data_IF_472326611854
#
_entry.id   IF_472326611854
#
_cell.length_a   1.000
_cell.length_b   1.000
_cell.length_c   1.000
_cell.angle_alpha   90.00
_cell.angle_beta   90.00
_cell.angle_gamma   90.00
#
_symmetry.space_group_name_H-M   'P 1'
#
loop_
_entity.id
_entity.type
_entity.pdbx_description
1 polymer ?
#
# COMPACT_ATOMS: atom_id res chain seq x y z
N UNK A 1 -41.74 17.24 6.75
CA UNK A 1 -40.20 17.66 6.89
C UNK A 1 -39.41 16.15 7.05
N UNK A 2 -39.87 15.19 7.50
CA UNK A 2 -39.20 13.87 8.25
C UNK A 2 -38.88 13.26 6.71
N UNK A 3 -39.71 12.95 5.67
CA UNK A 3 -39.30 12.46 4.23
C UNK A 3 -38.10 13.02 3.96
N UNK A 4 -37.84 14.08 3.74
CA UNK A 4 -36.35 14.91 3.25
C UNK A 4 -34.92 14.61 4.02
N UNK A 5 -35.43 14.52 5.43
CA UNK A 5 -33.83 13.89 6.30
C UNK A 5 -34.31 12.66 6.14
N UNK A 6 -35.19 12.02 5.61
CA UNK A 6 -34.43 10.00 5.51
C UNK A 6 -34.02 9.63 4.54
N UNK A 7 -34.51 11.00 3.46
CA UNK A 7 -33.91 10.54 2.19
C UNK A 7 -32.30 10.75 2.18
N UNK A 8 -32.08 12.17 2.94
CA UNK A 8 -30.45 12.51 3.28
C UNK A 8 -29.65 11.46 3.72
N UNK A 9 -29.97 10.55 4.71
CA UNK A 9 -29.80 9.30 5.71
C UNK A 9 -29.43 8.61 4.66
N UNK A 10 -30.52 8.09 3.83
CA UNK A 10 -30.05 7.37 2.95
C UNK A 10 -29.33 7.53 1.74
N UNK A 11 -28.68 8.66 1.16
CA UNK A 11 -27.83 8.97 0.40
C UNK A 11 -26.16 9.22 0.85
N UNK A 12 -26.79 9.38 2.12
CA UNK A 12 -25.53 9.65 3.20
C UNK A 12 -24.67 8.04 3.39
N UNK A 13 -25.94 7.36 3.58
CA UNK A 13 -25.42 6.28 4.25
C UNK A 13 -24.67 5.36 2.44
N UNK A 14 -25.45 5.63 1.70
CA UNK A 14 -25.06 4.82 0.01
C UNK A 14 -23.88 5.61 0.09
N UNK A 15 -23.42 6.47 0.21
CA UNK A 15 -21.76 7.12 0.06
C UNK A 15 -20.80 6.52 0.70
N UNK A 16 -21.39 6.51 2.08
CA UNK A 16 -20.48 5.70 3.58
C UNK A 16 -20.54 4.51 3.27
N UNK A 17 -20.48 3.91 2.31
CA UNK A 17 -21.14 2.43 2.10
C UNK A 17 -19.67 1.97 0.82
N UNK A 18 -19.42 3.24 -0.34
CA UNK A 18 -18.72 2.92 -1.46
C UNK A 18 -17.51 3.57 -0.55
N UNK A 19 -17.41 4.09 0.23
CA UNK A 19 -15.93 4.39 1.01
C UNK A 19 -15.50 3.99 2.00
N UNK A 20 -15.22 3.02 2.22
CA UNK A 20 -15.05 1.89 3.14
C UNK A 20 -13.82 2.84 4.38
N UNK A 21 -12.64 3.31 3.47
CA UNK A 21 -11.92 3.88 4.84
C UNK A 21 -12.40 5.23 5.09
N UNK A 22 -13.78 5.72 4.86
CA UNK A 22 -13.94 6.59 5.67
C UNK A 22 -14.16 7.89 4.59
N UNK A 23 -15.25 8.77 5.12
CA UNK A 23 -15.89 10.29 3.95
C UNK A 23 -15.90 11.00 5.35
N UNK A 24 -15.68 12.21 4.79
CA UNK A 24 -15.70 13.62 5.57
C UNK A 24 -17.61 14.04 5.58
N UNK A 25 -17.62 14.12 7.36
CA UNK A 25 -19.01 14.22 7.48
C UNK A 25 -19.57 15.04 6.65
N UNK A 26 -19.68 16.38 6.18
CA UNK A 26 -19.70 17.38 5.48
C UNK A 26 -18.99 17.76 4.17
N UNK A 27 -19.17 17.48 2.89
CA UNK A 27 -19.18 18.29 1.94
C UNK A 27 -17.54 19.21 2.47
N UNK A 28 -16.96 19.50 1.05
CA UNK A 28 -15.92 20.72 1.39
C UNK A 28 -15.77 21.30 -0.01
N UNK A 29 -15.07 22.46 -0.36
CA UNK A 29 -14.42 22.89 -1.46
C UNK A 29 -13.73 21.83 -2.06
N UNK A 30 -14.29 20.87 -3.25
CA UNK A 30 -13.40 20.36 -3.73
C UNK A 30 -13.28 18.64 -3.36
N UNK A 31 -14.17 18.44 -2.09
CA UNK A 31 -14.37 17.35 -1.47
C UNK A 31 -15.81 16.59 -1.24
N UNK A 32 -15.83 15.63 -1.64
CA UNK A 32 -17.70 14.94 -1.76
C UNK A 32 -17.04 14.64 -0.17
N UNK A 33 -18.51 15.28 0.39
CA UNK A 33 -18.41 14.44 1.77
C UNK A 33 -20.25 13.13 2.01
N UNK A 34 -19.94 12.97 3.13
CA UNK A 34 -21.59 12.49 3.19
C UNK A 34 -22.51 12.92 2.91
N UNK A 35 -23.10 14.21 3.94
CA UNK A 35 -24.01 15.13 3.52
C UNK A 35 -23.49 16.79 3.09
N UNK A 36 -24.46 17.19 1.99
CA UNK A 36 -23.64 17.65 0.54
C UNK A 36 -23.65 19.38 1.31
N UNK A 37 -23.64 19.78 2.63
CA UNK A 37 -23.57 21.09 3.52
C UNK A 37 -23.39 20.75 4.74
N UNK A 38 -23.25 21.91 5.45
CA UNK A 38 -23.29 22.16 7.00
C UNK A 38 -24.50 22.66 7.37
N UNK A 39 -25.55 22.53 6.27
CA UNK A 39 -26.85 23.34 6.38
C UNK A 39 -27.85 22.69 7.76
N UNK A 40 -29.08 23.33 8.39
CA UNK A 40 -29.42 22.46 9.76
C UNK A 40 -30.33 21.27 9.43
N UNK A 41 -31.14 20.97 8.07
CA UNK A 41 -31.51 19.59 7.71
C UNK A 41 -30.45 18.50 7.51
N UNK A 42 -29.14 18.73 7.41
CA UNK A 42 -28.09 17.84 7.48
C UNK A 42 -27.21 17.61 8.41
N UNK A 43 -27.15 19.00 9.32
CA UNK A 43 -26.78 18.45 10.85
C UNK A 43 -28.06 17.72 11.41
N UNK A 44 -29.03 17.82 11.49
CA UNK A 44 -29.73 16.85 11.98
C UNK A 44 -29.69 15.58 11.93
N UNK A 45 -29.57 15.08 10.15
CA UNK A 45 -29.48 13.96 10.07
C UNK A 45 -28.46 13.05 10.36
N UNK A 46 -27.12 14.22 10.16
CA UNK A 46 -25.94 13.82 10.34
C UNK A 46 -26.04 13.05 12.00
N UNK A 47 -26.31 14.17 12.78
CA UNK A 47 -26.40 13.65 14.49
C UNK A 47 -26.82 12.44 14.74
N UNK A 48 -28.49 12.31 14.17
CA UNK A 48 -29.54 10.61 13.91
C UNK A 48 -28.32 9.93 13.71
N UNK A 49 -27.50 10.22 12.74
CA UNK A 49 -27.21 8.83 12.17
C UNK A 49 -25.84 8.45 12.95
N UNK A 50 -25.32 9.41 13.83
CA UNK A 50 -24.95 8.92 14.98
C UNK A 50 -24.98 8.42 16.36
N UNK A 51 -26.44 9.15 16.80
CA UNK A 51 -26.55 8.88 17.97
C UNK A 51 -27.64 7.40 17.86
N UNK A 52 -27.73 6.79 16.31
CA UNK A 52 -28.52 5.76 16.56
C UNK A 52 -27.19 4.76 15.62
N UNK A 53 -26.01 4.69 15.93
CA UNK A 53 -24.69 3.88 15.84
C UNK A 53 -24.69 3.56 14.25
N UNK A 54 -25.29 4.74 13.79
CA UNK A 54 -25.50 4.01 12.11
C UNK A 54 -23.93 4.13 11.25
N UNK A 55 -23.46 5.71 12.20
CA UNK A 55 -21.76 6.34 11.36
C UNK A 55 -21.05 6.38 12.78
N UNK A 56 -19.91 5.80 12.74
CA UNK A 56 -19.05 6.34 13.65
C UNK A 56 -18.00 6.44 13.18
N UNK A 57 -17.39 7.52 13.86
CA UNK A 57 -15.97 8.84 13.93
C UNK A 57 -14.63 7.89 14.07
N UNK A 58 -13.86 7.78 13.07
CA UNK A 58 -12.85 7.09 12.93
C UNK A 58 -11.62 8.14 13.34
N UNK A 59 -11.70 8.93 12.71
CA UNK A 59 -10.61 9.96 12.41
C UNK A 59 -11.17 11.82 12.58
N UNK A 60 -10.56 12.55 13.32
CA UNK A 60 -10.99 14.03 13.44
C UNK A 60 -10.11 14.37 12.68
N UNK A 61 -10.29 15.86 11.98
CA UNK A 61 -8.79 16.30 10.81
C UNK A 61 -9.27 17.72 11.38
N UNK A 62 -8.19 18.10 11.22
CA UNK A 62 -8.19 19.96 11.34
C UNK A 62 -7.61 20.48 9.79
N UNK A 63 -8.30 20.77 8.90
CA UNK A 63 -7.82 21.70 7.95
C UNK A 63 -7.61 22.67 7.91
N UNK A 64 -6.14 23.73 8.63
CA UNK A 64 -6.20 25.02 9.18
C UNK A 64 -7.51 24.86 10.22
N UNK A 65 -8.08 25.86 10.39
CA UNK A 65 -8.94 26.11 11.30
C UNK A 65 -10.62 25.54 11.19
N UNK A 66 -10.56 24.52 9.97
CA UNK A 66 -11.55 23.77 10.19
C UNK A 66 -11.63 22.42 10.37
N UNK A 67 -12.56 22.40 11.77
CA UNK A 67 -12.52 20.50 11.89
C UNK A 67 -13.12 19.92 11.38
N UNK A 68 -13.01 18.48 10.56
CA UNK A 68 -13.93 17.43 10.25
C UNK A 68 -13.52 16.55 10.73
N UNK A 69 -14.63 15.38 10.80
CA UNK A 69 -14.87 14.34 11.22
C UNK A 69 -14.76 13.16 10.02
N UNK A 70 -14.28 12.64 10.20
CA UNK A 70 -14.22 11.34 9.11
C UNK A 70 -15.01 9.86 10.05
N UNK A 71 -16.10 9.94 9.31
CA UNK A 71 -16.83 8.93 9.81
C UNK A 71 -17.28 7.29 8.71
N UNK A 72 -16.98 6.49 9.34
CA UNK A 72 -17.40 4.90 8.51
C UNK A 72 -18.54 4.43 8.52
N UNK A 73 -18.98 4.13 7.94
CA UNK A 73 -20.58 3.06 8.20
C UNK A 73 -20.12 1.96 8.92
N UNK A 74 -21.14 1.72 9.67
CA UNK A 74 -21.32 0.30 11.32
C UNK A 74 -21.81 -0.68 10.20
N UNK A 75 -21.70 -1.75 11.07
CA UNK A 75 -22.90 -2.67 10.69
C UNK A 75 -24.43 -2.46 11.11
N UNK A 76 -24.65 -1.92 12.54
CA UNK A 76 -25.85 -1.27 12.56
C UNK A 76 -26.57 -0.56 11.24
N UNK A 77 -25.68 0.15 10.92
CA UNK A 77 -25.78 1.42 9.55
C UNK A 77 -26.44 0.44 8.51
N UNK A 78 -25.16 -0.12 7.95
CA UNK A 78 -25.55 -1.53 6.65
C UNK A 78 -26.80 -2.00 7.24
N UNK A 79 -27.08 -2.32 8.04
CA UNK A 79 -28.20 -3.45 8.62
C UNK A 79 -29.58 -2.38 8.02
N UNK A 80 -29.33 -1.36 8.76
CA UNK A 80 -30.57 -0.49 8.26
C UNK A 80 -30.52 0.17 6.83
N UNK A 81 -29.32 0.09 6.24
CA UNK A 81 -29.71 0.54 4.84
C UNK A 81 -30.37 -0.54 3.97
N UNK A 82 -29.74 -1.71 4.10
CA UNK A 82 -30.29 -3.11 3.52
C UNK A 82 -31.75 -3.17 3.83
N UNK A 83 -32.30 -2.55 4.76
CA UNK A 83 -34.09 -2.44 4.88
C UNK A 83 -34.50 -2.10 4.81
N UNK A 84 -34.09 -0.64 4.03
CA UNK A 84 -34.67 0.32 3.44
C UNK A 84 -34.76 0.91 2.11
N UNK A 85 -33.25 0.32 1.48
CA UNK A 85 -32.68 0.80 -0.10
C UNK A 85 -32.92 -0.67 -0.77
N UNK A 86 -33.57 -0.43 -1.60
CA UNK A 86 -33.13 -1.79 -2.74
C UNK A 86 -32.11 -2.21 -3.20
N UNK A 87 -31.82 -3.36 -2.70
CA UNK A 87 -30.19 -4.01 -2.79
C UNK A 87 -29.79 -4.04 -4.29
N UNK A 88 -31.10 -3.85 -5.43
CA UNK A 88 -30.59 -3.75 -6.84
C UNK A 88 -29.84 -2.31 -6.82
N UNK A 89 -29.91 -0.83 -6.09
CA UNK A 89 -30.08 -0.12 -6.75
C UNK A 89 -28.24 0.01 -5.72
N UNK A 90 -28.36 -0.42 -4.80
CA UNK A 90 -26.83 -0.02 -3.96
C UNK A 90 -25.94 -1.32 -4.79
N UNK A 91 -25.95 -2.52 -5.43
CA UNK A 91 -25.38 -2.99 -6.20
C UNK A 91 -24.75 -1.88 -7.72
N UNK A 92 -25.95 -1.47 -8.36
CA UNK A 92 -25.72 -1.06 -9.91
C UNK A 92 -24.40 0.57 -9.08
N UNK A 93 -24.79 1.30 -7.93
CA UNK A 93 -23.95 2.26 -7.28
C UNK A 93 -22.81 1.91 -6.95
N UNK A 94 -22.47 0.57 -6.52
CA UNK A 94 -21.20 0.12 -6.11
C UNK A 94 -20.72 -0.16 -7.54
N UNK A 95 -21.04 -0.68 -8.54
CA UNK A 95 -20.17 -1.05 -9.65
C UNK A 95 -19.72 -0.28 -10.42
N UNK A 96 -21.05 1.18 -10.62
CA UNK A 96 -20.77 1.95 -11.24
C UNK A 96 -19.11 2.74 -10.37
N UNK A 97 -18.74 2.90 -9.06
CA UNK A 97 -18.02 3.18 -8.44
C UNK A 97 -16.66 2.53 -8.94
N UNK A 98 -17.19 1.05 -8.79
CA UNK A 98 -15.71 -0.07 -9.13
C UNK A 98 -15.25 0.67 -10.67
N UNK A 99 -16.09 0.95 -11.75
CA UNK A 99 -15.49 1.16 -12.90
C UNK A 99 -15.10 2.39 -12.60
N UNK A 100 -15.22 3.27 -12.23
CA UNK A 100 -14.96 4.62 -11.65
C UNK A 100 -13.40 4.49 -11.33
N UNK A 101 -13.25 4.24 -10.62
CA UNK A 101 -11.86 3.46 -9.53
C UNK A 101 -11.17 2.70 -10.71
N UNK A 102 -11.26 1.70 -11.32
CA UNK A 102 -10.47 1.43 -12.12
C UNK A 102 -10.29 1.96 -13.42
N UNK A 103 -10.81 3.12 -14.12
CA UNK A 103 -10.24 4.45 -14.47
C UNK A 103 -9.24 5.37 -14.29
N UNK A 104 -9.29 5.17 -12.84
CA UNK A 104 -8.39 6.46 -11.85
C UNK A 104 -7.06 5.08 -11.69
N UNK A 105 -7.43 4.26 -11.51
CA UNK A 105 -6.28 2.98 -11.53
C UNK A 105 -5.39 3.18 -12.75
N UNK A 106 -5.91 2.57 -14.15
CA UNK A 106 -5.43 3.36 -15.78
C UNK A 106 -4.47 4.80 -15.26
N UNK A 107 -5.43 5.16 -15.19
CA UNK A 107 -4.74 7.09 -15.26
C UNK A 107 -3.49 6.57 -14.45
N UNK A 108 -3.43 6.01 -13.60
CA UNK A 108 -2.41 6.12 -12.46
C UNK A 108 -1.36 5.58 -13.01
N UNK A 109 -1.03 4.05 -13.19
CA UNK A 109 -0.93 3.42 -14.26
C UNK A 109 -0.28 3.87 -15.61
N UNK A 110 -0.55 4.88 -16.17
CA UNK A 110 -0.08 5.39 -17.48
C UNK A 110 0.98 6.47 -17.19
N UNK A 111 0.54 7.55 -16.09
CA UNK A 111 1.15 8.26 -15.57
C UNK A 111 2.52 7.58 -15.05
N UNK A 112 2.29 6.46 -14.20
CA UNK A 112 3.88 6.07 -14.13
C UNK A 112 4.66 5.42 -14.88
N UNK A 113 4.28 4.66 -15.75
CA UNK A 113 4.57 4.63 -17.14
C UNK A 113 5.05 5.34 -18.04
N UNK A 114 4.98 6.56 -18.26
CA UNK A 114 5.31 7.65 -18.38
C UNK A 114 6.21 8.88 -17.74
N UNK A 115 6.70 8.85 -16.33
CA UNK A 115 7.67 8.82 -15.88
C UNK A 115 8.53 7.60 -15.67
N UNK A 116 8.83 6.24 -16.16
CA UNK A 116 9.25 5.21 -15.90
C UNK A 116 10.13 5.98 -17.38
N UNK A 117 9.99 5.92 -18.90
CA UNK A 117 9.90 6.65 -19.52
C UNK A 117 10.53 7.72 -19.85
N UNK A 118 10.55 8.79 -19.30
CA UNK A 118 11.36 10.41 -19.04
C UNK A 118 12.30 9.68 -18.30
N UNK A 119 12.61 8.65 -17.40
CA UNK A 119 13.85 8.33 -16.94
C UNK A 119 14.62 7.72 -17.36
N UNK A 120 14.21 6.97 -18.42
CA UNK A 120 14.86 5.89 -19.29
C UNK A 120 15.96 6.76 -19.95
N UNK A 121 14.51 7.94 -21.20
CA UNK A 121 15.32 8.91 -21.76
C UNK A 121 16.46 9.66 -21.65
N UNK A 122 16.39 10.16 -20.25
CA UNK A 122 17.70 11.04 -19.77
C UNK A 122 18.57 10.07 -19.30
N UNK A 123 18.57 8.27 -18.98
CA UNK A 123 19.79 7.80 -18.64
C UNK A 123 20.30 7.69 -20.39
N UNK A 124 19.54 7.96 -21.48
CA UNK A 124 19.77 7.42 -22.45
C UNK A 124 20.67 8.88 -22.82
N UNK A 125 20.18 9.98 -22.61
CA UNK A 125 20.68 11.78 -23.31
C UNK A 125 21.99 11.46 -22.12
N UNK A 126 22.04 11.21 -21.09
CA UNK A 126 23.05 11.22 -19.92
C UNK A 126 24.48 10.20 -20.65
N UNK A 127 24.49 8.88 -21.04
CA UNK A 127 24.99 8.13 -21.64
C UNK A 127 26.09 8.13 -23.04
N UNK A 128 24.61 9.35 -23.75
CA UNK A 128 25.35 10.07 -24.89
C UNK A 128 26.51 11.00 -24.99
N UNK A 129 25.83 11.91 -23.50
CA UNK A 129 27.17 12.98 -23.53
C UNK A 129 28.09 12.96 -22.46
N UNK A 130 28.14 11.67 -21.96
CA UNK A 130 29.37 11.03 -21.17
C UNK A 130 30.68 10.82 -22.33
N UNK A 131 30.52 10.30 -23.68
CA UNK A 131 31.64 10.36 -24.36
C UNK A 131 32.00 11.40 -24.66
N UNK A 132 31.11 12.45 -24.76
CA UNK A 132 31.17 13.00 -25.78
C UNK A 132 32.35 14.39 -24.66
N UNK A 133 31.80 14.18 -23.12
CA UNK A 133 32.64 15.09 -22.47
C UNK A 133 34.06 14.90 -22.25
N UNK A 134 34.14 13.09 -22.31
CA UNK A 134 35.68 12.69 -22.43
C UNK A 134 36.13 13.00 -23.30
N UNK A 135 35.70 12.49 -24.54
CA UNK A 135 36.70 13.21 -25.96
C UNK A 135 36.94 14.90 -25.86
N UNK A 136 36.25 15.71 -25.66
CA UNK A 136 36.74 17.36 -25.59
C UNK A 136 37.62 17.02 -24.42
N UNK A 137 37.61 16.44 -22.89
CA UNK A 137 38.65 16.35 -22.01
C UNK A 137 39.84 16.00 -22.77
N UNK A 138 40.26 14.85 -23.86
CA UNK A 138 41.42 14.84 -23.96
C UNK A 138 41.71 15.51 -25.23
N UNK A 139 40.97 15.73 -26.18
CA UNK A 139 41.10 17.25 -27.16
C UNK A 139 42.19 18.14 -26.35
N UNK A 140 41.27 18.61 -25.12
CA UNK A 140 41.72 19.93 -24.57
C UNK A 140 43.16 19.57 -23.86
N UNK A 141 43.62 18.68 -23.04
CA UNK A 141 44.75 17.79 -22.73
C UNK A 141 45.55 17.73 -23.95
N UNK A 142 45.27 17.81 -25.18
CA UNK A 142 46.81 17.13 -26.26
C UNK A 142 47.35 18.35 -27.41
N UNK A 143 46.71 19.86 -26.13
CA UNK A 143 46.83 20.89 -27.25
C UNK A 143 48.40 21.31 -26.25
N UNK A 144 49.94 20.82 -26.81
CA UNK A 144 50.69 21.51 -25.95
C UNK A 144 51.52 22.52 -27.23
N UNK A 145 50.67 23.67 -27.09
CA UNK A 145 51.56 24.96 -27.63
C UNK A 145 50.83 26.08 -26.77
N UNK A 146 51.90 26.61 -25.65
CA UNK A 146 51.74 27.64 -24.83
C UNK A 146 51.83 29.04 -25.36
N UNK A 147 51.28 30.19 -25.44
CA UNK A 147 51.81 31.62 -24.85
C UNK A 147 50.64 32.06 -24.25
N UNK A 148 51.05 32.86 -23.26
CA UNK A 148 50.26 33.94 -22.38
C UNK A 148 49.47 35.42 -23.93
N UNK A 149 48.38 35.43 -23.15
CA UNK A 149 48.13 36.90 -23.02
C UNK A 149 46.97 37.15 -22.26
N UNK A 150 46.69 38.01 -21.62
CA UNK A 150 45.63 38.36 -21.14
C UNK A 150 44.53 38.94 -21.40
N UNK A 151 43.13 38.85 -21.39
CA UNK A 151 42.25 39.91 -20.53
C UNK A 151 41.19 39.91 -20.29
N UNK A 152 40.56 40.27 -19.31
CA UNK A 152 39.35 41.56 -18.53
C UNK A 152 37.91 41.36 -19.78
N UNK A 153 37.33 40.58 -19.34
CA UNK A 153 35.81 41.61 -18.86
C UNK A 153 35.17 40.90 -18.35
N UNK A 154 34.19 41.59 -17.47
CA UNK A 154 33.15 41.43 -16.65
C UNK A 154 31.95 41.14 -17.28
N UNK A 155 31.21 40.34 -16.69
CA UNK A 155 29.62 40.17 -16.95
C UNK A 155 28.93 39.46 -15.95
N UNK A 156 28.61 40.39 -15.06
CA UNK A 156 28.04 40.16 -13.50
C UNK A 156 26.48 39.72 -13.58
N UNK A 157 25.70 39.10 -13.24
CA UNK A 157 24.63 39.36 -12.26
C UNK A 157 23.01 39.06 -13.20
N UNK A 158 23.13 38.07 -13.45
CA UNK A 158 20.87 37.87 -13.38
C UNK A 158 21.00 36.25 -12.72
N UNK A 159 21.25 36.81 -11.13
CA UNK A 159 20.45 35.50 -10.37
C UNK A 159 18.79 34.64 -10.97
N UNK A 160 18.77 33.78 -11.14
CA UNK A 160 17.47 33.46 -10.86
C UNK A 160 17.00 32.38 -10.34
N UNK A 161 16.81 32.40 -8.90
CA UNK A 161 16.61 32.23 -7.28
C UNK A 161 15.54 30.89 -8.09
N UNK A 162 15.95 29.57 -7.48
CA UNK A 162 14.91 28.18 -7.57
C UNK A 162 14.35 27.99 -6.22
N UNK A 163 13.17 27.16 -6.25
CA UNK A 163 12.51 27.43 -5.21
C UNK A 163 12.40 26.27 -4.27
N UNK A 164 13.16 26.72 -3.37
CA UNK A 164 13.29 25.46 -2.21
C UNK A 164 12.72 25.04 -1.18
N UNK A 165 12.67 22.97 -2.12
CA UNK A 165 11.12 22.52 -1.29
C UNK A 165 11.81 22.36 -0.17
N UNK A 166 11.68 22.80 0.89
CA UNK A 166 11.69 22.15 2.57
C UNK A 166 10.77 21.62 2.50
N UNK A 167 10.33 20.51 2.91
CA UNK A 167 9.74 19.79 3.97
C UNK A 167 10.30 18.77 4.97
N UNK A 168 10.71 19.53 6.12
CA UNK A 168 11.25 18.60 6.79
C UNK A 168 9.89 17.47 7.75
N UNK A 169 10.29 16.48 7.69
CA UNK A 169 9.42 14.84 8.09
C UNK A 169 10.12 15.02 9.41
N UNK A 170 9.81 15.35 10.28
CA UNK A 170 10.16 15.23 11.82
C UNK A 170 9.65 13.57 11.87
N UNK A 171 10.76 12.83 12.63
CA UNK A 171 11.09 11.31 12.60
C UNK A 171 10.62 11.63 14.07
N UNK A 172 9.00 10.90 14.54
CA UNK A 172 8.84 11.02 15.52
C UNK A 172 9.26 9.49 16.39
N UNK A 173 10.22 9.70 17.34
CA UNK A 173 10.60 9.05 18.69
C UNK A 173 9.75 8.19 19.03
N UNK A 174 9.18 6.64 18.47
CA UNK A 174 8.42 6.00 19.20
C UNK A 174 9.13 5.31 20.81
N UNK A 175 8.21 6.02 21.31
CA UNK A 175 8.61 5.35 23.07
C UNK A 175 8.34 3.93 22.77
N UNK A 176 9.09 2.90 23.61
CA UNK A 176 9.20 1.83 24.09
C UNK A 176 7.88 1.62 24.70
N UNK A 177 6.73 0.86 24.56
CA UNK A 177 5.69 0.57 25.79
C UNK A 177 6.89 -1.17 26.72
N UNK A 178 6.96 -0.85 27.55
CA UNK A 178 7.58 -1.94 28.58
C UNK A 178 6.20 -2.44 28.82
N UNK A 179 6.42 -4.24 28.37
CA UNK A 179 5.27 -4.99 28.61
C UNK A 179 5.92 -5.92 29.68
N UNK A 180 6.42 -5.71 31.10
CA UNK A 180 6.11 -7.10 31.85
C UNK A 180 5.49 -7.97 31.50
N UNK A 181 5.80 -9.78 31.34
CA UNK A 181 5.00 -10.73 31.05
C UNK A 181 4.60 -11.19 32.66
N UNK A 182 3.23 -11.51 32.62
CA UNK A 182 3.08 -12.44 33.66
C UNK A 182 2.94 -13.97 33.41
N UNK A 183 3.97 -14.19 34.03
CA UNK A 183 4.11 -16.23 34.47
C UNK A 183 2.98 -17.06 34.34
N UNK A 184 2.70 -17.70 33.19
CA UNK A 184 1.70 -18.66 33.97
C UNK A 184 2.49 -19.73 33.05
N UNK A 185 3.04 -20.52 33.79
CA UNK A 185 3.29 -22.33 32.96
C UNK A 185 2.29 -23.19 33.29
N UNK A 186 1.76 -23.64 31.76
CA UNK A 186 0.83 -25.09 32.12
C UNK A 186 1.53 -25.93 30.24
N UNK A 187 2.26 -26.85 30.70
CA UNK A 187 2.06 -27.77 30.78
C UNK A 187 0.77 -28.37 29.24
N UNK A 188 1.19 -28.31 28.06
CA UNK A 188 0.38 -29.28 27.27
C UNK A 188 1.40 -30.04 25.62
N UNK A 189 1.91 -30.85 25.93
CA UNK A 189 2.68 -31.73 25.21
C UNK A 189 1.48 -32.61 24.40
N UNK A 190 0.67 -32.24 23.48
CA UNK A 190 -0.23 -32.69 22.65
C UNK A 190 -0.63 -32.37 21.48
N UNK A 191 -0.72 -30.71 21.23
CA UNK A 191 -0.82 -30.07 20.36
C UNK A 191 -0.51 -28.93 19.70
N UNK A 192 0.95 -29.63 19.46
CA UNK A 192 2.44 -29.34 18.07
C UNK A 192 2.14 -29.65 16.64
N UNK A 193 1.51 -31.18 16.91
CA UNK A 193 1.61 -31.02 15.34
C UNK A 193 0.18 -31.38 14.61
N UNK A 194 -0.98 -30.62 15.34
CA UNK A 194 -2.16 -30.07 14.91
C UNK A 194 -1.70 -28.44 14.68
N UNK A 195 -1.19 -28.00 15.04
CA UNK A 195 -0.76 -26.68 14.88
C UNK A 195 0.03 -26.88 13.52
N UNK A 196 0.95 -27.23 13.20
CA UNK A 196 1.70 -27.54 11.89
C UNK A 196 0.78 -27.72 10.80
N UNK A 197 0.46 -28.67 10.80
CA UNK A 197 -0.44 -29.73 10.05
C UNK A 197 -1.45 -28.07 9.81
N UNK A 198 -2.30 -27.43 10.49
CA UNK A 198 -2.81 -26.45 10.15
C UNK A 198 -2.19 -25.29 9.10
N UNK A 199 -1.12 -24.98 10.12
CA UNK A 199 -0.22 -24.42 8.66
C UNK A 199 0.52 -24.88 7.88
N UNK A 200 0.70 -25.86 7.28
CA UNK A 200 1.10 -26.49 6.46
C UNK A 200 -0.13 -26.70 5.19
N UNK A 201 -1.58 -26.79 5.89
CA UNK A 201 -2.99 -26.82 4.88
C UNK A 201 -3.25 -24.84 4.29
N UNK A 202 -2.57 -24.63 5.52
CA UNK A 202 -3.04 -22.99 4.88
C UNK A 202 -1.60 -22.19 4.21
N UNK A 203 -0.46 -22.85 4.11
CA UNK A 203 0.36 -22.75 3.06
C UNK A 203 0.00 -23.37 1.29
N UNK A 204 -0.31 -24.51 1.90
CA UNK A 204 -1.23 -25.00 0.05
C UNK A 204 -1.59 -24.27 -0.52
N UNK A 205 -2.74 -24.04 0.66
CA UNK A 205 -4.12 -23.10 0.15
C UNK A 205 -3.93 -21.88 -0.68
N UNK A 206 -2.81 -21.15 0.23
CA UNK A 206 -2.19 -20.10 -0.34
C UNK A 206 -1.63 -20.02 -1.84
N UNK A 207 -0.43 -21.13 -1.55
CA UNK A 207 0.05 -21.06 -3.38
C UNK A 207 -0.89 -21.79 -4.38
N UNK A 208 -2.31 -22.30 -4.12
CA UNK A 208 -3.03 -23.07 -5.32
C UNK A 208 -4.19 -21.26 -5.55
N UNK A 209 -4.79 -20.89 -4.72
CA UNK A 209 -5.00 -19.13 -4.31
C UNK A 209 -4.34 -18.65 -5.22
N UNK A 210 -2.82 -18.19 -4.96
CA UNK A 210 -1.68 -17.06 -5.78
C UNK A 210 -1.44 -17.84 -7.60
N UNK A 211 -1.68 -18.99 -7.62
CA UNK A 211 -1.32 -19.54 -8.90
C UNK A 211 -2.89 -20.10 -9.44
N UNK A 212 -3.93 -19.54 -8.99
CA UNK A 212 -4.85 -19.60 -9.77
C UNK A 212 -5.34 -17.69 -10.03
N UNK A 213 -4.94 -16.79 -9.15
CA UNK A 213 -5.30 -15.56 -9.39
C UNK A 213 -3.75 -14.91 -10.54
N UNK A 214 -2.86 -15.61 -10.40
CA UNK A 214 -1.50 -14.53 -11.06
C UNK A 214 -1.58 -14.79 -12.48
N UNK A 215 -1.85 -15.88 -12.87
CA UNK A 215 -1.54 -16.62 -14.32
C UNK A 215 -0.59 -17.67 -13.53
N UNK A 216 -0.79 -19.00 -14.16
CA UNK A 216 0.25 -19.71 -14.15
C UNK A 216 1.66 -19.90 -13.99
N UNK A 217 2.02 -19.01 -13.80
CA UNK A 217 3.42 -18.43 -14.52
C UNK A 217 4.57 -17.89 -13.79
N UNK A 218 3.71 -17.31 -12.26
CA UNK A 218 4.66 -16.90 -11.21
C UNK A 218 4.33 -17.08 -9.75
N UNK A 219 5.78 -17.77 -9.34
CA UNK A 219 6.22 -18.11 -8.31
C UNK A 219 6.20 -17.78 -7.09
N UNK A 220 5.79 -17.64 -6.13
CA UNK A 220 5.31 -16.97 -4.96
C UNK A 220 6.64 -16.51 -3.98
N UNK A 221 6.47 -15.30 -3.68
CA UNK A 221 7.88 -15.30 -2.79
C UNK A 221 7.43 -15.26 -1.70
N UNK A 222 8.47 -15.83 -0.68
CA UNK A 222 8.52 -16.33 0.71
C UNK A 222 7.63 -15.22 1.34
N UNK A 223 8.32 -14.05 1.42
CA UNK A 223 7.77 -13.20 2.36
C UNK A 223 6.26 -12.72 2.04
N UNK A 224 5.88 -12.66 0.99
CA UNK A 224 4.36 -12.41 0.91
C UNK A 224 3.77 -13.43 1.33
N UNK A 225 4.05 -14.89 0.90
CA UNK A 225 3.38 -15.89 1.34
C UNK A 225 3.07 -16.08 3.15
N UNK A 226 4.32 -15.56 3.53
CA UNK A 226 4.23 -15.49 5.18
C UNK A 226 4.09 -14.23 5.85
N UNK A 227 3.42 -13.00 5.24
CA UNK A 227 2.31 -11.85 5.49
C UNK A 227 0.70 -11.81 5.54
N UNK A 228 0.52 -12.88 4.25
CA UNK A 228 -0.88 -13.44 3.90
C UNK A 228 -1.18 -14.72 4.77
N UNK A 229 -0.26 -15.23 5.61
CA UNK A 229 -0.99 -16.33 6.60
C UNK A 229 -0.74 -14.89 7.99
N UNK A 230 0.03 -14.22 8.44
CA UNK A 230 -0.01 -13.22 9.39
C UNK A 230 -1.55 -12.48 8.85
N UNK A 231 -2.29 -12.13 8.37
CA UNK A 231 -2.75 -11.24 7.94
C UNK A 231 -4.48 -12.08 8.25
N UNK A 232 -4.24 -13.70 8.20
CA UNK A 232 -5.21 -14.66 8.60
C UNK A 232 -4.95 -15.41 9.97
N UNK A 233 -4.68 -14.61 11.02
CA UNK A 233 -4.30 -14.61 12.18
C UNK A 233 -3.24 -16.07 12.41
N UNK A 234 -2.48 -16.31 11.46
CA UNK A 234 -1.99 -17.73 11.64
C UNK A 234 -0.04 -16.53 12.05
N UNK A 235 0.11 -17.02 13.56
CA UNK A 235 1.29 -15.82 13.67
C UNK A 235 2.54 -16.86 14.16
N UNK A 236 3.03 -17.62 12.41
CA UNK A 236 4.48 -18.63 12.82
C UNK A 236 5.48 -17.72 13.07
N UNK A 237 6.16 -18.07 14.08
CA UNK A 237 7.73 -17.64 13.87
C UNK A 237 8.44 -17.78 12.80
N UNK A 238 9.00 -17.24 12.11
CA UNK A 238 10.05 -17.35 11.19
C UNK A 238 10.52 -18.81 10.88
N UNK A 239 10.89 -19.34 12.24
CA UNK A 239 11.32 -20.75 12.44
C UNK A 239 10.53 -21.82 11.99
N UNK A 240 9.79 -21.66 12.82
CA UNK A 240 8.08 -22.48 12.07
C UNK A 240 7.51 -22.62 11.10
N UNK A 241 7.48 -21.12 10.47
CA UNK A 241 7.33 -21.04 9.11
C UNK A 241 8.37 -21.93 7.98
N UNK A 242 9.60 -21.48 8.40
CA UNK A 242 10.90 -22.25 7.89
C UNK A 242 10.52 -23.61 7.90
N UNK A 243 10.25 -24.39 8.94
CA UNK A 243 10.40 -25.68 9.43
C UNK A 243 9.49 -26.56 8.60
N UNK A 244 8.08 -26.46 8.73
CA UNK A 244 6.55 -26.38 7.97
C UNK A 244 7.22 -26.42 6.18
N UNK A 245 7.71 -25.21 5.47
CA UNK A 245 8.12 -25.15 4.16
C UNK A 245 9.25 -26.30 3.77
N UNK A 246 9.78 -26.27 4.77
CA UNK A 246 10.93 -27.83 4.56
C UNK A 246 9.90 -29.39 4.68
N UNK A 247 9.53 -29.36 5.16
CA UNK A 247 8.31 -30.56 5.14
C UNK A 247 7.92 -30.89 4.60
N UNK A 248 7.48 -29.87 3.95
CA UNK A 248 6.01 -29.87 2.39
C UNK A 248 7.10 -30.10 1.28
N UNK A 249 8.56 -29.88 1.75
CA UNK A 249 9.27 -29.95 0.47
C UNK A 249 9.82 -31.62 0.94
N UNK A 250 9.62 -32.36 1.83
CA UNK A 250 10.39 -33.61 2.05
C UNK A 250 8.81 -34.56 1.78
N UNK A 251 7.69 -33.35 1.55
CA UNK A 251 6.13 -34.99 1.48
C UNK A 251 6.40 -34.45 -0.06
N UNK A 252 7.10 -34.51 -0.82
CA UNK A 252 7.09 -33.47 -1.82
C UNK A 252 5.56 -32.91 -2.87
N UNK A 253 5.24 -32.10 -1.88
CA UNK A 253 3.50 -31.11 -1.85
C UNK A 253 4.16 -29.91 -2.51
N UNK A 254 5.55 -29.11 -2.20
CA UNK A 254 6.12 -28.04 -2.76
C UNK A 254 7.13 -27.74 -3.13
N UNK A 255 7.69 -26.87 -4.37
CA UNK A 255 8.83 -26.73 -4.95
C UNK A 255 9.29 -25.86 -4.57
N UNK A 256 10.34 -25.53 -3.90
CA UNK A 256 11.33 -24.31 -3.63
C UNK A 256 12.16 -23.76 -4.88
N UNK A 257 12.18 -22.29 -5.74
CA UNK A 257 12.85 -22.10 -6.79
C UNK A 257 13.95 -20.98 -5.67
N UNK A 258 15.27 -21.47 -6.14
CA UNK A 258 16.96 -21.13 -6.13
C UNK A 258 16.36 -19.28 -6.65
N UNK A 259 17.08 -18.66 -5.46
CA UNK A 259 17.33 -16.81 -5.54
C UNK A 259 18.25 -17.13 -6.63
N UNK A 260 17.91 -16.50 -7.86
CA UNK A 260 19.14 -16.68 -9.41
C UNK A 260 19.67 -15.31 -9.28
N UNK A 261 19.09 -14.52 -8.31
CA UNK A 261 20.02 -13.10 -8.64
C UNK A 261 21.62 -12.66 -7.19
N UNK A 262 22.23 -11.97 -7.51
CA UNK A 262 23.21 -11.74 -6.09
C UNK A 262 22.60 -11.55 -4.84
N UNK A 263 23.51 -12.07 -4.81
CA UNK A 263 23.20 -12.33 -2.50
C UNK A 263 22.94 -10.80 -1.86
N UNK A 264 23.32 -9.75 -2.38
CA UNK A 264 23.75 -8.48 -2.01
C UNK A 264 22.12 -7.69 -2.60
N UNK A 265 21.39 -8.71 -3.80
CA UNK A 265 19.88 -7.86 -4.16
C UNK A 265 18.88 -8.59 -3.84
N UNK A 266 19.37 -9.81 -2.82
CA UNK A 266 18.00 -10.26 -1.98
C UNK A 266 16.93 -9.44 -0.96
N UNK A 267 15.93 -9.27 -1.37
CA UNK A 267 15.18 -8.53 -1.28
C UNK A 267 14.28 -9.51 0.34
N UNK A 268 14.70 -8.89 1.12
CA UNK A 268 14.35 -9.06 2.87
C UNK A 268 14.93 -10.59 3.08
N UNK A 269 15.89 -10.68 3.34
CA UNK A 269 16.84 -12.17 3.89
C UNK A 269 16.06 -12.95 4.61
N UNK A 270 16.19 -12.47 5.84
CA UNK A 270 15.62 -12.97 7.25
C UNK A 270 14.45 -13.98 6.49
N UNK A 271 13.79 -14.22 5.11
CA UNK A 271 12.36 -15.00 5.30
C UNK A 271 13.41 -15.92 3.81
N UNK A 272 14.40 -15.83 3.24
CA UNK A 272 15.07 -17.05 2.75
C UNK A 272 15.52 -18.01 2.94
N UNK A 273 15.03 -19.11 2.03
CA UNK A 273 15.69 -20.68 3.22
C UNK A 273 16.75 -21.41 2.80
N UNK A 274 17.83 -21.95 3.20
CA UNK A 274 18.72 -22.34 2.99
C UNK A 274 18.51 -23.91 2.53
N UNK A 275 18.61 -24.79 1.72
CA UNK A 275 17.84 -25.75 1.04
C UNK A 275 19.09 -26.43 0.30
N UNK A 276 19.56 -27.12 1.36
CA UNK A 276 21.22 -27.94 0.67
C UNK A 276 22.01 -27.08 0.97
N UNK A 277 22.43 -26.28 -0.47
CA UNK A 277 23.63 -25.69 -1.20
C UNK A 277 23.08 -24.30 -1.35
N UNK A 278 21.69 -24.19 -2.13
CA UNK A 278 20.78 -23.29 -2.16
C UNK A 278 19.95 -22.44 -1.41
N UNK A 279 19.99 -20.92 -1.96
CA UNK A 279 19.08 -20.57 -1.46
C UNK A 279 17.81 -20.02 -1.81
N UNK A 280 16.73 -20.55 -1.24
CA UNK A 280 15.31 -20.57 -1.90
C UNK A 280 14.82 -19.50 -1.57
N UNK A 281 13.96 -18.70 -2.88
CA UNK A 281 13.27 -17.58 -2.10
C UNK A 281 11.80 -17.69 -2.78
N UNK A 282 11.56 -18.57 -3.63
CA UNK A 282 10.08 -18.73 -4.04
C UNK A 282 9.54 -19.99 -3.97
N UNK A 283 8.29 -19.90 -3.75
CA UNK A 283 7.88 -21.21 -3.92
C UNK A 283 6.64 -21.00 -4.65
N UNK A 284 6.30 -22.85 -5.16
CA UNK A 284 5.18 -23.17 -6.46
C UNK A 284 5.01 -24.36 -5.51
N UNK A 285 3.56 -24.93 -6.04
CA UNK A 285 2.57 -26.08 -5.33
C UNK A 285 3.56 -27.08 -6.15
N UNK A 286 3.55 -27.97 -6.22
CA UNK A 286 3.84 -29.27 -6.85
C UNK A 286 2.86 -29.49 -7.86
#
# INVERSE_FOLDING_TARGET
MAEKSALLILDALSRALVEPSGAPLFASKGEPGLFPSSTGPAKAAAQRCKDEGWLTTIRNETRGKVHREVCILTETGMSYLMQQANPRRLLEDFVRVLEAREEQIDHLLNAANAMRQSMDALYGAAQQILPKLQAAETASKASPNGLAHASTSANASHLGKPPEAESAVAVATCARPTNEPPATAQSQGDSGDDAADRLAHAILERLAVWHASAGASQDCPLPTLYRRLHAEGFEPTIGGFHDCLRRLVEEDLLYLHPWTGPLYALPEPPFALLVGHEIAYYASRR
#
